data_IF_920681974585
#
_entry.id   IF_920681974585
#
_cell.length_a   1.000
_cell.length_b   1.000
_cell.length_c   1.000
_cell.angle_alpha   90.00
_cell.angle_beta   90.00
_cell.angle_gamma   90.00
#
_symmetry.space_group_name_H-M   'P 1'
#
loop_
_entity.id
_entity.type
_entity.pdbx_description
1 polymer ?
#
# COMPACT_ATOMS: atom_id res chain seq x y z
N UNK A 1 32.82 19.84 -41.59
CA UNK A 1 34.37 19.16 -41.55
C UNK A 1 34.52 17.67 -40.36
N UNK A 2 34.96 16.93 -40.69
CA UNK A 2 35.07 15.91 -39.32
C UNK A 2 35.06 16.16 -37.65
N UNK A 3 36.07 17.38 -37.36
CA UNK A 3 35.84 17.99 -36.03
C UNK A 3 34.70 18.58 -35.83
N UNK A 4 34.27 19.19 -36.52
CA UNK A 4 32.22 20.05 -36.37
C UNK A 4 31.79 18.47 -36.13
N UNK A 5 31.76 17.54 -36.92
CA UNK A 5 30.73 16.10 -36.81
C UNK A 5 30.85 15.60 -35.46
N UNK A 6 32.17 15.67 -35.35
CA UNK A 6 32.81 14.63 -33.92
C UNK A 6 32.18 15.68 -32.79
N UNK A 7 32.26 16.62 -32.66
CA UNK A 7 32.15 17.82 -31.48
C UNK A 7 30.62 17.75 -31.22
N UNK A 8 29.44 17.88 -32.21
CA UNK A 8 28.51 17.74 -32.41
C UNK A 8 27.95 16.40 -31.92
N UNK A 9 28.08 15.38 -32.22
CA UNK A 9 27.95 13.85 -32.13
C UNK A 9 28.30 13.52 -30.30
N UNK A 10 29.43 14.45 -30.07
CA UNK A 10 29.66 13.96 -28.69
C UNK A 10 28.44 15.30 -27.52
N UNK A 11 28.30 16.31 -27.92
CA UNK A 11 27.09 16.78 -27.28
C UNK A 11 25.76 16.57 -27.50
N UNK A 12 25.72 15.94 -28.36
CA UNK A 12 24.17 15.10 -28.60
C UNK A 12 24.33 13.93 -27.22
N UNK A 13 25.33 13.04 -27.04
CA UNK A 13 25.46 11.92 -25.97
C UNK A 13 25.42 12.49 -25.28
N UNK A 14 26.01 13.67 -24.71
CA UNK A 14 26.31 14.09 -23.35
C UNK A 14 24.21 14.60 -23.45
N UNK A 15 23.98 15.24 -24.11
CA UNK A 15 22.14 15.82 -23.82
C UNK A 15 21.70 14.37 -23.33
N UNK A 16 21.76 13.91 -24.29
CA UNK A 16 21.02 12.10 -24.34
C UNK A 16 20.96 11.78 -22.56
N UNK A 17 22.67 11.81 -21.88
CA UNK A 17 22.91 11.05 -20.75
C UNK A 17 22.01 11.86 -19.78
N UNK A 18 22.49 13.02 -19.81
CA UNK A 18 22.21 13.97 -18.89
C UNK A 18 20.48 14.12 -18.78
N UNK A 19 19.58 14.37 -19.67
CA UNK A 19 17.87 13.47 -19.65
C UNK A 19 17.92 12.52 -19.15
N UNK A 20 18.51 11.46 -19.49
CA UNK A 20 18.04 9.85 -18.94
C UNK A 20 18.80 9.94 -17.42
N UNK A 21 19.73 10.68 -16.87
CA UNK A 21 19.76 10.39 -15.78
C UNK A 21 19.18 11.27 -15.10
N UNK A 22 18.14 12.35 -15.33
CA UNK A 22 17.44 13.22 -14.90
C UNK A 22 16.16 12.50 -14.45
N UNK A 23 15.62 11.76 -15.73
CA UNK A 23 14.50 10.79 -15.75
C UNK A 23 14.84 9.85 -14.96
N UNK A 24 15.91 8.97 -14.70
CA UNK A 24 16.19 8.08 -13.72
C UNK A 24 15.77 8.46 -12.49
N UNK A 25 16.10 9.65 -12.33
CA UNK A 25 16.14 10.15 -10.53
C UNK A 25 14.62 9.80 -10.55
N UNK A 26 13.88 10.58 -11.57
CA UNK A 26 12.35 10.70 -11.13
C UNK A 26 11.79 9.04 -10.75
N UNK A 27 11.89 8.59 -11.32
CA UNK A 27 11.67 7.37 -11.78
C UNK A 27 12.18 6.01 -10.44
N UNK A 28 13.36 6.52 -9.78
CA UNK A 28 13.77 6.33 -8.71
C UNK A 28 12.92 6.30 -7.44
N UNK A 29 13.00 7.41 -7.46
CA UNK A 29 12.38 8.60 -6.21
C UNK A 29 11.00 8.07 -6.32
N UNK A 30 10.37 7.72 -7.20
CA UNK A 30 9.01 7.54 -7.37
C UNK A 30 8.82 5.66 -6.93
N UNK A 31 9.73 5.15 -7.15
CA UNK A 31 9.67 3.40 -7.18
C UNK A 31 10.29 3.81 -5.69
N UNK A 32 10.93 4.27 -4.92
CA UNK A 32 11.04 4.38 -3.45
C UNK A 32 10.14 4.56 -2.70
N UNK A 33 9.50 5.76 -2.96
CA UNK A 33 7.91 5.85 -2.58
C UNK A 33 7.17 5.21 -2.39
N UNK A 34 6.75 4.55 -3.89
CA UNK A 34 6.12 3.40 -3.61
C UNK A 34 5.85 2.15 -2.95
N UNK A 35 7.55 1.88 -2.92
CA UNK A 35 7.64 0.48 -2.25
C UNK A 35 7.56 0.97 -0.85
N UNK A 36 8.01 2.07 -0.31
CA UNK A 36 7.83 2.27 1.20
C UNK A 36 6.38 1.97 1.48
N UNK A 37 5.31 2.42 0.58
CA UNK A 37 3.61 2.40 0.23
C UNK A 37 3.62 1.32 0.63
N UNK A 38 3.72 0.34 -0.13
CA UNK A 38 3.55 -1.07 -0.45
C UNK A 38 3.87 -1.50 1.14
N UNK A 39 5.19 -1.55 1.70
CA UNK A 39 5.56 -1.66 2.92
C UNK A 39 4.42 -1.37 4.46
N UNK A 40 4.37 -0.39 3.87
CA UNK A 40 3.22 0.45 4.98
C UNK A 40 1.88 -0.92 4.95
N UNK A 41 1.08 -0.38 4.10
CA UNK A 41 -0.07 -1.31 3.68
C UNK A 41 -0.22 -2.55 3.58
N UNK A 42 0.85 -3.58 3.75
CA UNK A 42 1.37 -5.14 4.04
C UNK A 42 1.52 -5.40 5.20
N UNK A 43 1.98 -4.00 6.06
CA UNK A 43 2.02 -4.16 7.60
C UNK A 43 0.58 -3.84 8.01
N UNK A 44 0.12 -3.04 7.53
CA UNK A 44 -1.73 -2.60 7.78
C UNK A 44 -2.24 -3.73 7.55
N UNK A 45 -2.27 -4.86 6.34
CA UNK A 45 -3.11 -5.72 6.14
C UNK A 45 -2.72 -7.19 6.88
N UNK A 46 -1.17 -6.67 7.05
CA UNK A 46 -1.66 -8.06 8.61
C UNK A 46 -1.93 -7.79 9.73
N UNK A 47 -1.56 -6.54 10.37
CA UNK A 47 -2.72 -6.22 11.22
C UNK A 47 -4.34 -6.16 11.16
N UNK A 48 -4.74 -6.37 9.90
CA UNK A 48 -6.30 -6.99 10.24
C UNK A 48 -6.40 -8.45 9.92
N UNK A 49 -5.57 -9.13 10.01
CA UNK A 49 -5.26 -10.50 10.75
C UNK A 49 -5.87 -11.02 11.90
N UNK A 50 -6.04 -9.85 12.70
CA UNK A 50 -6.62 -9.89 13.87
C UNK A 50 -8.37 -9.66 14.06
N UNK A 51 -8.53 -9.60 12.89
CA UNK A 51 -9.98 -9.68 12.89
C UNK A 51 -10.97 -10.73 13.48
N UNK A 52 -10.13 -12.55 12.80
CA UNK A 52 -10.93 -12.99 13.04
C UNK A 52 -10.75 -13.65 14.77
N UNK A 53 -10.06 -13.38 15.88
CA UNK A 53 -10.13 -13.26 16.70
C UNK A 53 -10.99 -12.85 17.58
N UNK A 54 -11.33 -11.55 17.22
CA UNK A 54 -12.79 -10.88 17.83
C UNK A 54 -14.11 -11.23 17.13
N UNK A 55 -13.97 -11.66 15.67
CA UNK A 55 -15.43 -12.50 15.38
C UNK A 55 -15.14 -13.91 16.33
N UNK A 56 -14.25 -14.30 16.72
CA UNK A 56 -14.52 -15.76 17.90
C UNK A 56 -14.98 -15.88 18.89
N UNK A 57 -14.53 -14.33 19.46
CA UNK A 57 -14.80 -13.63 20.64
C UNK A 57 -16.17 -13.82 21.16
N UNK A 58 -16.76 -12.64 19.50
CA UNK A 58 -18.20 -12.53 19.74
C UNK A 58 -18.94 -13.23 19.75
N UNK A 59 -18.94 -14.86 19.07
CA UNK A 59 -19.15 -15.94 18.60
C UNK A 59 -19.35 -16.70 20.13
N UNK A 60 -18.25 -17.21 20.70
CA UNK A 60 -18.30 -17.31 22.05
C UNK A 60 -18.97 -16.90 22.99
N UNK A 61 -19.12 -15.52 23.28
CA UNK A 61 -19.81 -15.24 24.43
C UNK A 61 -21.24 -15.08 23.72
N UNK A 62 -21.78 -14.80 22.73
CA UNK A 62 -22.90 -15.24 22.25
C UNK A 62 -23.49 -16.88 22.40
N UNK A 63 -22.60 -17.58 22.49
CA UNK A 63 -22.99 -19.27 22.64
C UNK A 63 -22.78 -19.08 24.15
N UNK A 64 -21.73 -18.97 25.55
CA UNK A 64 -21.54 -19.17 26.21
C UNK A 64 -21.38 -17.94 27.26
N UNK A 65 -22.27 -16.69 26.66
CA UNK A 65 -22.65 -15.92 27.78
C UNK A 65 -23.32 -15.78 28.61
N UNK A 66 -24.34 -16.50 28.30
CA UNK A 66 -25.91 -16.40 28.99
C UNK A 66 -25.79 -16.57 30.33
N UNK A 67 -24.26 -17.05 31.26
CA UNK A 67 -24.30 -17.37 32.55
C UNK A 67 -23.41 -16.91 33.33
N UNK A 68 -23.24 -15.71 32.87
CA UNK A 68 -21.78 -14.75 33.26
C UNK A 68 -22.46 -13.77 33.44
N UNK A 69 -22.12 -13.39 34.88
CA UNK A 69 -22.18 -12.55 36.14
C UNK A 69 -21.68 -10.47 35.81
N UNK A 70 -22.46 -9.59 35.89
CA UNK A 70 -22.39 -8.34 35.85
C UNK A 70 -21.10 -8.08 36.58
N UNK A 71 -20.08 -7.80 35.78
CA UNK A 71 -18.64 -7.03 35.87
C UNK A 71 -18.08 -8.29 35.72
N UNK A 72 -18.21 -9.34 35.13
CA UNK A 72 -17.01 -10.06 34.92
C UNK A 72 -15.81 -9.25 34.18
N UNK A 73 -14.71 -9.65 34.24
CA UNK A 73 -13.24 -8.85 33.49
C UNK A 73 -13.12 -9.83 32.20
N UNK A 74 -13.43 -11.37 32.44
CA UNK A 74 -12.89 -12.45 31.34
C UNK A 74 -13.84 -13.27 31.70
N UNK A 75 -14.08 -14.18 30.92
CA UNK A 75 -14.48 -15.65 31.04
C UNK A 75 -13.63 -16.59 30.04
N UNK A 76 -13.72 -17.89 30.42
CA UNK A 76 -12.58 -19.13 29.86
C UNK A 76 -14.12 -19.42 29.01
N UNK A 77 -14.09 -19.81 27.18
CA UNK A 77 -14.57 -20.13 26.63
C UNK A 77 -13.73 -21.63 25.76
N UNK A 78 -14.34 -22.71 25.22
CA UNK A 78 -13.50 -23.58 24.48
C UNK A 78 -13.51 -22.89 22.82
N UNK A 79 -12.80 -22.73 22.15
CA UNK A 79 -12.69 -22.45 20.43
C UNK A 79 -12.93 -23.63 20.15
N UNK A 80 -13.93 -24.02 19.46
CA UNK A 80 -14.37 -25.01 18.68
C UNK A 80 -13.79 -25.10 17.57
N UNK A 81 -13.15 -23.82 17.14
CA UNK A 81 -12.49 -23.90 15.65
C UNK A 81 -11.26 -24.62 16.23
N UNK A 82 -10.47 -24.72 17.41
CA UNK A 82 -9.14 -24.93 17.40
C UNK A 82 -9.25 -26.26 18.34
N UNK A 83 -10.31 -26.26 19.14
CA UNK A 83 -10.20 -27.34 20.69
C UNK A 83 -9.23 -27.06 21.49
N UNK A 84 -8.67 -25.43 21.54
CA UNK A 84 -8.16 -24.99 22.98
C UNK A 84 -9.05 -24.25 23.03
N UNK A 85 -9.13 -23.96 24.65
CA UNK A 85 -9.64 -23.33 26.04
C UNK A 85 -8.86 -21.59 25.92
N UNK A 86 -9.56 -21.04 25.49
CA UNK A 86 -8.99 -19.27 25.42
C UNK A 86 -9.96 -18.61 26.42
N UNK A 87 -8.88 -17.22 26.55
CA UNK A 87 -9.79 -16.54 27.95
C UNK A 87 -10.07 -15.15 27.22
N UNK A 88 -11.32 -14.76 27.12
CA UNK A 88 -11.89 -13.71 26.42
C UNK A 88 -12.12 -12.99 27.22
N UNK A 89 -11.03 -11.61 27.27
CA UNK A 89 -10.76 -9.83 27.59
C UNK A 89 -12.66 -9.30 27.67
N UNK A 90 -13.58 -9.23 28.61
CA UNK A 90 -14.36 -8.51 28.94
C UNK A 90 -14.36 -7.10 29.54
N UNK A 91 -15.22 -6.57 28.94
CA UNK A 91 -15.75 -4.64 30.06
C UNK A 91 -16.36 -4.92 30.95
N UNK A 92 -15.69 -4.92 32.56
CA UNK A 92 -16.74 -5.05 33.36
C UNK A 92 -18.22 -3.98 33.30
N UNK A 93 -18.09 -3.02 33.10
CA UNK A 93 -19.14 -1.76 32.71
C UNK A 93 -19.83 -2.48 31.90
N UNK A 94 -19.79 -3.02 30.87
CA UNK A 94 -20.87 -3.79 29.83
C UNK A 94 -21.48 -5.12 30.27
N UNK A 95 -22.22 -5.29 29.99
CA UNK A 95 -23.25 -6.51 29.65
C UNK A 95 -22.45 -7.39 28.30
N UNK A 96 -22.81 -8.73 28.91
CA UNK A 96 -22.01 -10.26 27.93
C UNK A 96 -22.83 -9.48 26.64
N UNK A 97 -23.90 -9.00 26.45
CA UNK A 97 -24.43 -8.99 24.80
C UNK A 97 -23.60 -7.97 24.29
N UNK A 98 -23.66 -6.68 25.24
CA UNK A 98 -22.36 -5.76 24.90
C UNK A 98 -21.14 -5.95 24.19
N UNK A 99 -20.70 -6.11 25.25
CA UNK A 99 -19.24 -6.80 25.16
C UNK A 99 -19.31 -7.50 23.84
N UNK A 100 -20.14 -9.12 23.06
CA UNK A 100 -20.42 -9.38 22.33
C UNK A 100 -20.41 -8.49 21.35
N UNK A 101 -21.26 -7.29 21.02
CA UNK A 101 -21.82 -6.65 19.87
C UNK A 101 -20.28 -5.60 19.58
N UNK A 102 -19.56 -5.26 20.60
CA UNK A 102 -18.31 -4.40 20.65
C UNK A 102 -17.10 -5.11 19.85
N UNK A 103 -16.93 -6.87 20.14
CA UNK A 103 -15.93 -7.36 19.62
C UNK A 103 -16.41 -7.40 17.84
N UNK A 104 -17.86 -7.78 17.27
CA UNK A 104 -18.35 -8.14 16.40
C UNK A 104 -18.00 -6.43 15.25
N UNK A 105 -18.36 -5.24 15.90
CA UNK A 105 -18.19 -3.88 15.24
C UNK A 105 -16.09 -4.00 15.28
N UNK A 106 -15.39 -4.27 16.34
CA UNK A 106 -14.37 -4.31 15.70
C UNK A 106 -13.60 -5.36 14.50
N UNK A 107 -14.75 -6.20 14.47
CA UNK A 107 -14.32 -7.56 13.37
C UNK A 107 -14.68 -6.69 11.79
N UNK A 108 -15.81 -6.03 12.01
CA UNK A 108 -16.39 -5.10 10.91
C UNK A 108 -15.63 -4.34 10.45
N UNK A 109 -15.16 -3.74 11.56
CA UNK A 109 -14.19 -2.63 11.23
C UNK A 109 -12.89 -2.78 10.26
N UNK A 110 -11.93 -3.93 10.80
CA UNK A 110 -10.68 -4.81 10.78
C UNK A 110 -10.95 -5.00 9.49
N UNK A 111 -12.31 -5.61 9.08
CA UNK A 111 -12.75 -6.31 7.62
C UNK A 111 -13.01 -5.27 6.68
N UNK A 112 -13.29 -3.80 6.92
CA UNK A 112 -13.46 -2.95 5.73
C UNK A 112 -12.10 -2.63 5.93
N UNK A 113 -11.28 -2.02 6.98
CA UNK A 113 -9.74 -1.82 6.35
C UNK A 113 -9.39 -2.98 5.71
N UNK A 114 -9.47 -4.16 5.38
CA UNK A 114 -8.55 -5.56 4.82
C UNK A 114 -9.18 -5.08 3.30
N UNK A 115 -10.68 -4.84 3.36
CA UNK A 115 -10.52 -4.74 2.09
C UNK A 115 -10.23 -3.53 1.27
N UNK A 116 -10.37 -2.42 1.61
CA UNK A 116 -9.68 -0.74 1.66
C UNK A 116 -8.25 -1.44 1.30
N UNK A 117 -7.27 -1.81 2.00
CA UNK A 117 -5.73 -1.90 2.14
C UNK A 117 -5.58 -2.54 1.07
N UNK A 118 -6.17 -4.28 0.46
CA UNK A 118 -6.17 -4.74 -0.16
C UNK A 118 -6.15 -4.29 -1.68
N UNK A 119 -7.01 -3.46 -1.80
CA UNK A 119 -7.48 -2.41 -2.93
C UNK A 119 -6.44 -1.46 -3.14
N UNK A 120 -5.96 -0.93 -2.16
CA UNK A 120 -4.69 -0.07 -1.95
C UNK A 120 -3.39 -0.80 -2.69
N UNK A 121 -2.89 -1.63 -2.06
CA UNK A 121 -2.03 -2.77 -2.49
C UNK A 121 -1.99 -2.76 -3.94
N UNK A 122 -2.72 -3.38 -4.34
CA UNK A 122 -3.00 -3.64 -5.86
C UNK A 122 -3.14 -2.60 -6.76
N UNK A 123 -3.58 -1.43 -6.37
CA UNK A 123 -2.93 -0.30 -6.99
C UNK A 123 -1.42 -0.07 -6.59
N UNK A 124 -0.89 -0.15 -5.65
CA UNK A 124 0.80 0.30 -5.48
C UNK A 124 1.19 -0.71 -6.25
N UNK A 125 1.12 -1.76 -6.53
CA UNK A 125 1.46 -3.04 -7.18
C UNK A 125 1.58 -2.96 -8.66
N UNK A 126 0.58 -1.84 -9.35
CA UNK A 126 0.58 -1.63 -10.79
C UNK A 126 1.37 -0.34 -11.22
N UNK A 127 1.41 0.52 -10.31
CA UNK A 127 2.23 1.51 -10.22
C UNK A 127 3.51 1.37 -10.15
N UNK A 128 4.34 0.17 -9.10
CA UNK A 128 5.51 0.09 -9.17
C UNK A 128 5.85 -1.22 -10.37
N UNK A 129 4.84 -2.05 -11.00
CA UNK A 129 5.42 -2.30 -12.02
C UNK A 129 5.48 -1.80 -13.84
N UNK A 130 4.52 -0.49 -13.60
CA UNK A 130 4.66 0.48 -14.59
C UNK A 130 5.79 1.28 -14.44
N UNK A 131 6.22 1.91 -13.24
CA UNK A 131 7.36 2.70 -12.78
C UNK A 131 8.79 1.34 -13.73
N UNK A 132 8.81 0.50 -12.90
CA UNK A 132 9.87 -0.43 -13.82
C UNK A 132 9.78 -0.71 -15.03
N UNK A 133 8.64 -0.62 -15.63
CA UNK A 133 8.56 -0.72 -17.12
C UNK A 133 9.61 0.89 -18.04
N UNK A 134 9.01 1.54 -17.14
CA UNK A 134 9.93 3.10 -17.29
C UNK A 134 11.04 3.32 -17.32
N UNK A 135 11.58 2.14 -16.09
CA UNK A 135 12.24 2.65 -15.74
C UNK A 135 13.81 1.29 -17.18
N UNK A 136 12.89 0.37 -17.50
CA UNK A 136 13.54 -0.32 -18.96
C UNK A 136 13.70 -0.29 -19.80
N UNK A 137 12.84 0.86 -20.17
CA UNK A 137 12.65 1.75 -21.30
C UNK A 137 13.73 2.81 -21.53
N UNK A 138 14.00 3.33 -19.96
CA UNK A 138 15.11 4.55 -20.07
C UNK A 138 16.42 3.83 -20.20
N UNK A 139 16.73 2.34 -19.85
CA UNK A 139 17.57 1.90 -20.01
C UNK A 139 18.22 1.39 -22.11
N UNK A 140 16.99 1.34 -22.21
CA UNK A 140 17.29 0.99 -24.09
C UNK A 140 16.69 2.55 -24.91
N UNK A 141 16.37 3.26 -24.50
CA UNK A 141 16.52 4.98 -24.76
C UNK A 141 17.65 5.22 -25.09
N UNK A 142 17.68 5.39 -26.82
CA UNK A 142 19.29 5.87 -27.62
C UNK A 142 18.50 6.98 -28.05
N UNK A 143 17.75 7.92 -27.98
CA UNK A 143 17.35 9.11 -28.44
C UNK A 143 17.18 9.95 -27.85
N UNK A 144 16.78 11.51 -28.42
CA UNK A 144 16.27 12.27 -27.88
C UNK A 144 14.55 12.17 -27.20
N UNK A 145 13.98 11.46 -28.97
CA UNK A 145 12.58 11.47 -29.07
C UNK A 145 12.25 10.21 -28.27
N UNK A 146 12.84 9.25 -27.91
CA UNK A 146 12.71 8.49 -27.18
C UNK A 146 12.90 8.44 -25.50
N UNK A 147 13.64 9.36 -25.29
CA UNK A 147 13.29 10.10 -23.43
C UNK A 147 12.71 11.17 -23.94
N UNK A 148 11.70 11.77 -24.63
CA UNK A 148 10.99 13.18 -24.78
C UNK A 148 9.25 12.08 -24.22
N UNK A 149 9.56 11.06 -24.86
CA UNK A 149 7.77 10.27 -25.35
C UNK A 149 8.18 9.89 -24.01
N UNK A 150 9.24 9.30 -22.95
CA UNK A 150 9.09 8.36 -21.32
C UNK A 150 8.82 10.24 -20.57
N UNK A 151 9.19 11.10 -20.82
CA UNK A 151 9.03 12.53 -20.00
C UNK A 151 7.56 12.86 -20.16
N UNK A 152 6.96 12.71 -21.51
CA UNK A 152 5.36 12.89 -21.85
C UNK A 152 4.64 11.91 -20.28
N UNK A 153 5.57 10.43 -20.70
CA UNK A 153 4.37 9.27 -19.86
C UNK A 153 4.60 10.17 -18.48
N UNK A 154 5.69 9.89 -17.68
CA UNK A 154 5.84 10.41 -16.44
C UNK A 154 4.91 12.03 -16.00
N UNK A 155 4.95 12.41 -17.17
CA UNK A 155 4.07 13.68 -16.84
C UNK A 155 2.87 13.57 -16.81
N UNK A 156 2.69 12.74 -17.58
CA UNK A 156 1.09 12.31 -17.78
C UNK A 156 0.57 11.73 -16.18
N UNK A 157 1.16 10.81 -15.60
CA UNK A 157 0.75 10.11 -14.82
C UNK A 157 1.21 11.12 -13.39
N UNK A 158 1.62 12.34 -13.59
CA UNK A 158 1.58 12.78 -12.29
C UNK A 158 3.34 12.86 -11.39
N UNK A 159 4.27 12.17 -12.47
CA UNK A 159 5.64 11.79 -11.64
C UNK A 159 6.18 13.51 -11.87
N UNK A 160 6.23 14.17 -13.16
CA UNK A 160 6.90 15.37 -13.13
C UNK A 160 5.58 16.40 -13.28
N UNK A 161 5.83 17.26 -12.59
CA UNK A 161 5.08 18.61 -12.75
C UNK A 161 4.55 19.01 -14.44
N UNK A 162 3.37 19.27 -14.45
CA UNK A 162 3.34 19.94 -15.29
C UNK A 162 3.67 21.53 -15.52
N UNK A 163 4.96 22.01 -16.41
CA UNK A 163 5.24 23.53 -16.38
C UNK A 163 4.18 24.19 -17.30
N UNK A 164 3.24 24.73 -16.46
CA UNK A 164 2.24 25.68 -16.96
C UNK A 164 2.39 27.38 -17.08
N UNK A 165 3.21 27.23 -18.49
CA UNK A 165 3.66 28.74 -18.57
C UNK A 165 2.62 29.62 -18.48
N UNK A 166 3.12 30.18 -17.39
CA UNK A 166 2.09 30.94 -17.57
C UNK A 166 1.79 32.60 -18.35
N UNK A 167 1.50 32.17 -19.53
CA UNK A 167 1.69 33.58 -20.67
C UNK A 167 0.19 34.59 -20.49
N UNK A 168 0.69 35.28 -19.51
CA UNK A 168 -0.38 36.38 -19.59
C UNK A 168 0.36 37.81 -20.89
#
# INVERSE_FOLDING_TARGET
>A
TMLETYYATKSLLTRIHQKSSDLRRVVQTALERNRKKYNIQKKQLNDTAKKDKFKIYGELINTYGYGLEEGCRSFKALNYYTNEEITIPLDPTLTPAQNSKKYFDKYGKLKRTEEAVTEQIADTESEISHLESISNALDIARSESDLSQIKEELTEYGYIKRHYTNKK
#
